data_IF_161593358290
#
_entry.id   IF_161593358290
#
_cell.length_a   1.000
_cell.length_b   1.000
_cell.length_c   1.000
_cell.angle_alpha   90.00
_cell.angle_beta   90.00
_cell.angle_gamma   90.00
#
_symmetry.space_group_name_H-M   'P 1'
#
loop_
_entity.id
_entity.type
_entity.pdbx_description
1 polymer ?
#
# COMPACT_ATOMS: atom_id res chain seq x y z
N UNK A 1 6.93 26.25 -20.65
CA UNK A 1 7.33 24.61 -21.63
C UNK A 1 7.75 23.59 -20.92
N UNK A 2 6.53 22.56 -21.24
CA UNK A 2 7.25 21.26 -20.18
C UNK A 2 7.63 20.10 -21.12
N UNK A 3 8.71 20.07 -20.80
CA UNK A 3 9.76 18.86 -21.11
C UNK A 3 8.67 17.59 -20.81
N UNK A 4 8.12 16.98 -22.05
CA UNK A 4 7.40 15.68 -21.69
C UNK A 4 8.29 14.79 -20.85
N UNK A 5 7.25 14.95 -20.21
CA UNK A 5 7.18 13.35 -19.46
C UNK A 5 7.35 11.74 -19.58
N UNK A 6 8.19 11.91 -20.05
CA UNK A 6 8.18 10.11 -20.27
C UNK A 6 7.51 9.33 -19.62
N UNK A 7 6.67 8.73 -19.65
CA UNK A 7 5.21 7.95 -18.68
C UNK A 7 6.80 6.53 -18.42
N UNK A 8 7.09 7.02 -17.46
CA UNK A 8 8.28 5.76 -16.88
C UNK A 8 7.13 4.36 -16.28
N UNK A 9 7.61 3.48 -17.13
CA UNK A 9 7.54 2.10 -17.18
C UNK A 9 8.49 1.34 -15.64
N UNK A 10 7.52 0.71 -14.74
CA UNK A 10 8.46 0.05 -13.92
C UNK A 10 8.64 -1.55 -14.20
N UNK A 11 10.00 -1.93 -14.36
CA UNK A 11 10.51 -2.90 -14.70
C UNK A 11 10.72 -4.04 -13.36
N UNK A 12 9.66 -4.59 -12.86
CA UNK A 12 9.26 -5.10 -11.48
C UNK A 12 8.19 -6.40 -12.13
N UNK A 13 8.42 -7.75 -12.17
CA UNK A 13 7.76 -8.75 -12.15
C UNK A 13 6.76 -8.56 -11.27
N UNK A 14 5.10 -8.63 -11.69
CA UNK A 14 4.53 -8.39 -10.77
C UNK A 14 3.20 -9.41 -11.18
N UNK A 15 2.64 -10.13 -9.71
CA UNK A 15 1.72 -10.96 -9.83
C UNK A 15 0.41 -10.07 -9.03
N UNK A 16 -0.80 -9.99 -9.87
CA UNK A 16 -1.68 -9.25 -9.87
C UNK A 16 -2.68 -10.17 -9.19
N UNK A 17 -3.01 -10.46 -7.82
CA UNK A 17 -4.62 -11.07 -7.44
C UNK A 17 -5.56 -10.18 -7.05
N UNK A 18 -6.77 -10.75 -8.28
CA UNK A 18 -7.83 -10.52 -7.83
C UNK A 18 -8.79 -10.49 -7.30
N UNK A 19 -9.76 -9.47 -6.40
CA UNK A 19 -10.84 -9.80 -6.42
C UNK A 19 -12.34 -10.22 -6.93
N UNK A 20 -13.55 -10.60 -6.29
CA UNK A 20 -14.28 -11.05 -7.55
C UNK A 20 -14.71 -10.05 -8.40
N UNK A 21 -15.00 -8.92 -8.22
CA UNK A 21 -14.90 -7.57 -8.90
C UNK A 21 -13.88 -7.48 -9.68
N UNK A 22 -12.74 -7.61 -9.99
CA UNK A 22 -11.60 -7.97 -10.63
C UNK A 22 -11.74 -8.97 -11.59
N UNK A 23 -12.19 -10.03 -11.38
CA UNK A 23 -11.77 -11.07 -11.59
C UNK A 23 -13.25 -10.82 -12.79
N UNK A 24 -14.28 -10.37 -12.59
CA UNK A 24 -15.46 -10.09 -13.49
C UNK A 24 -14.85 -8.89 -14.77
N UNK A 25 -14.40 -8.28 -14.40
CA UNK A 25 -13.76 -6.83 -15.04
C UNK A 25 -13.31 -7.93 -16.16
N UNK A 26 -12.13 -8.08 -16.01
CA UNK A 26 -11.21 -8.82 -16.82
C UNK A 26 -11.77 -9.99 -17.57
N UNK A 27 -12.69 -11.02 -17.15
CA UNK A 27 -13.33 -11.78 -17.66
C UNK A 27 -13.84 -11.32 -18.88
N UNK A 28 -15.11 -10.06 -18.59
CA UNK A 28 -15.83 -9.72 -19.69
C UNK A 28 -15.33 -8.52 -20.39
N UNK A 29 -13.73 -8.46 -20.79
CA UNK A 29 -12.69 -8.05 -21.55
C UNK A 29 -12.22 -9.28 -22.46
N UNK A 30 -12.52 -10.39 -21.99
CA UNK A 30 -11.92 -11.41 -22.55
C UNK A 30 -10.32 -12.00 -22.20
N UNK A 31 -9.62 -11.55 -21.39
CA UNK A 31 -8.66 -11.31 -20.60
C UNK A 31 -8.32 -12.88 -19.89
N UNK A 32 -7.93 -13.56 -20.12
CA UNK A 32 -7.54 -14.81 -19.69
C UNK A 32 -6.69 -15.08 -18.37
N UNK A 33 -7.21 -15.28 -17.25
CA UNK A 33 -6.23 -15.24 -15.82
C UNK A 33 -5.50 -16.19 -15.93
N UNK A 34 -4.85 -16.52 -15.16
CA UNK A 34 -3.09 -17.04 -14.73
C UNK A 34 -4.19 -17.52 -13.52
N UNK A 35 -3.97 -18.88 -13.34
CA UNK A 35 -3.74 -19.91 -12.11
C UNK A 35 -2.50 -19.22 -11.00
N UNK A 36 -1.92 -18.93 -10.00
CA UNK A 36 -1.19 -18.58 -9.19
C UNK A 36 -0.90 -19.79 -8.26
N UNK A 37 -0.28 -20.44 -8.18
CA UNK A 37 -0.04 -21.38 -6.63
C UNK A 37 1.06 -20.45 -6.00
N UNK A 38 0.25 -19.87 -4.82
CA UNK A 38 1.18 -18.72 -3.75
C UNK A 38 1.35 -19.42 -2.70
N UNK A 39 2.66 -18.90 -2.05
CA UNK A 39 2.29 -18.47 -0.12
C UNK A 39 1.31 -19.57 0.42
N UNK A 40 2.11 -20.74 0.24
CA UNK A 40 1.38 -21.86 1.31
C UNK A 40 -0.30 -22.71 0.78
N UNK A 41 0.38 -22.81 -0.57
CA UNK A 41 -0.48 -24.01 -1.70
C UNK A 41 -1.73 -23.23 -1.56
N UNK A 42 -2.05 -22.06 -1.70
CA UNK A 42 -3.18 -21.85 -2.27
C UNK A 42 -3.19 -21.06 -4.06
N UNK A 43 -4.62 -21.31 -4.40
CA UNK A 43 -4.51 -20.92 -5.69
C UNK A 43 -5.42 -20.02 -5.51
N UNK A 44 -4.75 -18.90 -6.24
CA UNK A 44 -5.41 -17.52 -6.41
C UNK A 44 -5.48 -17.60 -8.27
N UNK A 45 -6.40 -16.78 -8.51
CA UNK A 45 -6.78 -16.11 -9.93
C UNK A 45 -5.80 -14.67 -10.26
N UNK A 46 -5.13 -14.45 -11.40
CA UNK A 46 -4.75 -13.48 -11.48
C UNK A 46 -3.96 -12.93 -12.93
N UNK A 47 -3.14 -11.67 -12.85
CA UNK A 47 -2.83 -11.72 -13.84
C UNK A 47 -1.44 -11.20 -13.82
N UNK A 48 -0.01 -11.68 -14.59
CA UNK A 48 1.64 -11.57 -14.37
C UNK A 48 1.68 -10.55 -15.04
N UNK A 49 2.44 -9.52 -14.72
CA UNK A 49 3.18 -8.42 -15.74
C UNK A 49 4.40 -8.30 -15.37
N UNK A 50 5.38 -8.12 -16.89
CA UNK A 50 6.98 -8.00 -16.86
C UNK A 50 7.25 -6.89 -16.13
N UNK A 51 6.84 -5.81 -16.83
CA UNK A 51 6.76 -4.55 -17.05
C UNK A 51 5.40 -3.67 -16.54
N UNK A 52 4.98 -2.87 -15.75
CA UNK A 52 3.93 -2.26 -15.48
C UNK A 52 4.01 -0.42 -15.81
N UNK A 53 2.71 0.41 -15.88
CA UNK A 53 2.50 1.84 -15.53
C UNK A 53 2.23 2.11 -14.26
N UNK A 54 2.74 2.55 -13.41
CA UNK A 54 2.54 2.87 -12.02
C UNK A 54 1.35 3.47 -11.79
N UNK A 55 0.07 4.38 -12.87
CA UNK A 55 -0.92 4.90 -12.97
C UNK A 55 -1.67 3.85 -13.44
N UNK A 56 -1.77 2.67 -13.91
CA UNK A 56 -2.23 1.40 -14.26
C UNK A 56 -2.90 0.57 -12.87
N UNK A 57 -2.06 0.33 -12.10
CA UNK A 57 -1.96 -0.30 -11.02
C UNK A 57 -2.61 0.50 -9.88
N UNK A 58 -2.58 1.57 -9.47
CA UNK A 58 -3.39 2.90 -8.56
C UNK A 58 -4.51 3.00 -9.08
N UNK A 59 -5.10 2.89 -10.49
CA UNK A 59 -6.55 2.82 -10.58
C UNK A 59 -7.25 1.31 -10.60
N UNK A 60 -6.42 0.02 -10.61
CA UNK A 60 -6.89 -0.87 -10.65
C UNK A 60 -7.14 -0.95 -9.23
N UNK A 61 -5.79 -0.92 -7.76
CA UNK A 61 -5.81 -0.32 -6.62
C UNK A 61 -7.79 0.10 -6.04
N UNK A 62 -7.55 1.98 -6.76
CA UNK A 62 -8.31 2.02 -6.28
C UNK A 62 -9.86 2.00 -7.14
N UNK A 63 -10.34 0.43 -8.25
CA UNK A 63 -11.58 0.43 -7.83
C UNK A 63 -11.72 -0.93 -7.61
N UNK A 64 -10.85 -1.11 -6.83
CA UNK A 64 -10.81 -2.76 -5.75
C UNK A 64 -10.48 -3.82 -6.54
N UNK A 65 -10.43 -3.22 -7.86
CA UNK A 65 -9.55 -4.61 -8.19
C UNK A 65 -8.80 -5.64 -7.86
N UNK A 66 -7.87 -5.13 -7.22
CA UNK A 66 -6.55 -5.95 -7.01
C UNK A 66 -6.97 -6.29 -4.98
N UNK A 67 -6.83 -7.73 -4.84
CA UNK A 67 -6.73 -7.86 -3.22
C UNK A 67 -5.01 -8.14 -2.99
N UNK A 68 -4.48 -8.76 -3.83
CA UNK A 68 -3.15 -8.58 -3.15
C UNK A 68 -2.14 -8.45 -4.70
N UNK A 69 -0.80 -7.96 -4.27
CA UNK A 69 -0.22 -7.52 -5.01
C UNK A 69 1.36 -8.91 -4.43
N UNK A 70 2.10 -9.31 -5.69
CA UNK A 70 3.29 -10.07 -5.08
C UNK A 70 4.26 -9.55 -5.99
N UNK A 71 5.66 -9.86 -5.82
CA UNK A 71 6.63 -9.56 -6.72
C UNK A 71 7.72 -11.11 -6.16
N UNK A 72 8.97 -11.74 -6.74
CA UNK A 72 9.77 -12.65 -6.22
C UNK A 72 11.13 -12.29 -7.15
N UNK A 73 12.05 -12.34 -6.46
CA UNK A 73 13.54 -12.27 -7.41
C UNK A 73 14.19 -12.90 -6.15
N UNK A 74 15.37 -13.29 -7.21
CA UNK A 74 16.98 -13.86 -6.12
C UNK A 74 17.24 -12.77 -5.69
N UNK A 75 17.62 -11.86 -6.30
CA UNK A 75 18.50 -10.57 -5.67
C UNK A 75 17.19 -9.32 -6.36
N UNK A 76 16.88 -8.25 -5.24
CA UNK A 76 16.30 -7.23 -5.52
C UNK A 76 16.74 -5.96 -5.04
N UNK A 77 18.43 -5.75 -5.01
CA UNK A 77 19.15 -4.55 -4.72
C UNK A 77 18.85 -3.37 -6.18
N UNK A 78 19.02 -4.48 -6.93
CA UNK A 78 18.76 -3.91 -8.63
C UNK A 78 17.60 -3.31 -8.75
N UNK A 79 16.55 -3.50 -8.52
CA UNK A 79 15.34 -2.83 -8.50
C UNK A 79 14.70 -1.91 -7.52
N UNK A 80 15.72 -1.53 -6.30
CA UNK A 80 15.03 -0.99 -5.12
C UNK A 80 14.54 0.16 -5.15
N UNK A 81 14.72 0.82 -6.12
CA UNK A 81 13.56 2.32 -6.32
C UNK A 81 11.89 2.13 -7.02
N UNK A 82 11.95 1.19 -7.90
CA UNK A 82 11.05 -0.12 -8.35
C UNK A 82 10.22 -0.27 -7.09
N UNK A 83 10.74 -1.05 -6.22
CA UNK A 83 10.47 -1.83 -4.70
C UNK A 83 9.62 -0.40 -4.01
N UNK A 84 10.01 0.45 -3.97
CA UNK A 84 10.09 1.61 -2.72
C UNK A 84 8.99 2.67 -3.93
N UNK A 85 9.09 2.70 -4.91
CA UNK A 85 7.95 3.08 -5.77
C UNK A 85 6.41 2.68 -5.77
N UNK A 86 6.88 0.78 -5.75
CA UNK A 86 5.40 0.31 -5.90
C UNK A 86 4.38 0.50 -4.16
N UNK A 87 5.82 0.12 -2.99
CA UNK A 87 5.16 -0.10 -2.04
C UNK A 87 4.43 1.36 -1.83
N UNK A 88 5.13 2.59 -2.20
CA UNK A 88 4.22 4.06 -1.88
C UNK A 88 2.91 4.36 -2.55
N UNK A 89 3.03 3.55 -3.96
CA UNK A 89 2.10 3.77 -4.54
C UNK A 89 0.54 2.64 -4.42
N UNK A 90 0.96 2.06 -3.68
CA UNK A 90 0.00 0.75 -2.69
C UNK A 90 -0.42 1.41 -1.64
N UNK A 91 0.56 2.47 -0.69
CA UNK A 91 0.21 2.77 0.55
C UNK A 91 -1.02 4.00 0.18
N UNK A 92 -0.61 5.30 -0.61
CA UNK A 92 -1.36 5.97 -0.93
C UNK A 92 -2.48 6.09 -1.62
N UNK A 93 -2.85 4.68 -2.54
CA UNK A 93 -3.95 4.21 -3.20
C UNK A 93 -4.84 4.05 -1.83
N UNK A 94 -4.45 3.09 -0.76
CA UNK A 94 -4.98 2.77 0.66
C UNK A 94 -5.97 3.92 1.17
N UNK A 95 -4.85 5.05 1.35
CA UNK A 95 -5.07 6.46 2.07
C UNK A 95 -6.31 6.87 1.42
N UNK A 96 -6.23 6.70 -0.10
CA UNK A 96 -7.30 7.53 -0.98
C UNK A 96 -8.47 7.09 -0.62
N UNK A 97 -8.48 5.46 -1.09
CA UNK A 97 -9.73 4.88 -0.62
C UNK A 97 -10.53 5.12 0.94
N UNK A 98 -9.59 5.36 1.60
CA UNK A 98 -9.85 5.16 3.10
C UNK A 98 -10.52 6.63 3.27
N UNK A 99 -9.63 7.63 2.61
CA UNK A 99 -10.20 9.25 2.67
C UNK A 99 -12.11 9.09 2.09
N UNK A 100 -11.67 8.61 0.64
CA UNK A 100 -13.00 8.45 0.05
C UNK A 100 -14.36 8.10 0.80
N UNK A 101 -14.14 7.00 1.16
CA UNK A 101 -14.84 6.41 2.27
C UNK A 101 -15.29 7.00 3.39
N UNK A 102 -13.99 7.81 4.36
CA UNK A 102 -14.89 8.59 5.50
C UNK A 102 -15.46 9.84 4.98
N UNK A 103 -15.06 10.49 3.80
CA UNK A 103 -15.82 12.04 3.49
C UNK A 103 -16.88 11.20 2.98
N UNK A 104 -17.25 9.94 2.34
CA UNK A 104 -18.64 9.98 1.93
C UNK A 104 -19.89 9.72 3.00
N UNK A 105 -19.14 8.63 4.00
CA UNK A 105 -19.80 8.39 5.32
C UNK A 105 -20.32 9.87 5.71
N UNK A 106 -18.80 10.66 6.34
CA UNK A 106 -19.51 12.54 7.47
C UNK A 106 -20.77 12.87 6.01
N UNK A 107 -20.40 12.72 5.07
CA UNK A 107 -21.46 13.75 4.02
C UNK A 107 -22.83 13.11 4.12
N UNK A 108 -22.43 11.43 4.00
CA UNK A 108 -24.13 11.26 4.31
C UNK A 108 -24.92 11.67 5.78
N UNK A 109 -24.03 11.33 6.89
CA UNK A 109 -24.63 11.40 8.34
C UNK A 109 -24.47 13.30 8.43
N UNK A 110 -24.07 14.20 7.47
CA UNK A 110 -24.35 15.41 7.52
C UNK A 110 -26.04 16.44 7.89
N UNK A 111 -25.89 17.21 8.74
CA UNK A 111 -26.74 18.18 8.82
C UNK A 111 -28.04 18.15 7.47
N UNK A 112 -27.06 19.02 6.35
CA UNK A 112 -27.47 18.59 5.04
C UNK A 112 -28.43 17.48 4.47
N UNK A 113 -28.20 16.23 4.68
CA UNK A 113 -28.68 15.47 4.03
C UNK A 113 -29.65 14.99 5.12
N UNK A 114 -29.06 14.58 5.91
CA UNK A 114 -30.44 14.45 7.44
C UNK A 114 -31.84 14.92 7.00
N UNK A 115 -31.78 16.51 6.74
CA UNK A 115 -32.87 17.30 6.29
C UNK A 115 -33.01 17.44 4.98
N UNK A 116 -32.31 17.14 3.98
CA UNK A 116 -32.97 16.50 2.33
C UNK A 116 -34.07 15.26 2.72
N UNK A 117 -33.21 13.96 3.33
CA UNK A 117 -34.36 12.76 3.52
C UNK A 117 -35.26 13.06 4.27
N UNK A 118 -35.26 14.03 5.37
CA UNK A 118 -36.84 14.31 6.30
C UNK A 118 -37.57 15.13 5.26
N UNK A 119 -37.11 16.03 4.12
CA UNK A 119 -38.25 16.40 3.43
C UNK A 119 -38.49 15.36 1.83
N UNK A 120 -37.66 14.85 1.94
CA UNK A 120 -37.69 14.16 0.71
C UNK A 120 -37.65 12.56 0.89
N UNK A 121 -38.66 11.76 1.56
CA UNK A 121 -38.51 10.69 1.91
C UNK A 121 -38.87 9.57 0.45
N UNK A 122 -39.43 9.79 -0.85
CA UNK A 122 -39.33 8.74 -1.83
C UNK A 122 -37.90 8.88 -2.40
N UNK A 123 -37.03 10.13 -2.32
CA UNK A 123 -35.68 10.32 -2.97
C UNK A 123 -35.02 10.27 -1.66
N UNK A 124 -34.93 8.97 -0.45
CA UNK A 124 -33.58 9.30 0.17
C UNK A 124 -31.98 9.45 -0.52
N UNK A 125 -31.27 9.86 0.29
CA UNK A 125 -29.73 9.67 0.16
C UNK A 125 -29.16 9.18 0.72
N UNK A 126 -28.42 7.72 0.61
CA UNK A 126 -28.08 6.90 1.99
C UNK A 126 -26.88 6.33 0.81
N UNK A 127 -26.01 5.06 1.59
CA UNK A 127 -25.18 4.27 1.59
C UNK A 127 -25.44 3.51 0.00
N UNK A 128 -26.51 3.42 0.29
CA UNK A 128 -27.25 2.28 -0.86
C UNK A 128 -28.01 3.00 -2.04
N UNK A 129 -27.66 4.26 -2.04
CA UNK A 129 -28.31 5.35 -3.39
C UNK A 129 -27.63 4.86 -4.48
N UNK A 130 -28.50 4.30 -5.43
CA UNK A 130 -27.50 4.04 -6.78
C UNK A 130 -28.25 5.12 -7.61
N UNK A 131 -26.92 5.98 -8.40
CA UNK A 131 -27.54 6.95 -9.29
C UNK A 131 -27.21 6.89 -10.70
N UNK A 132 -28.40 6.44 -11.68
CA UNK A 132 -27.44 6.12 -13.30
C UNK A 132 -25.99 7.08 -13.50
N UNK A 133 -24.91 6.50 -13.79
CA UNK A 133 -23.51 6.70 -14.04
C UNK A 133 -23.47 7.80 -14.99
N UNK A 134 -24.31 8.10 -16.40
CA UNK A 134 -24.25 8.35 -17.64
C UNK A 134 -24.95 9.93 -16.89
N UNK A 135 -26.38 9.89 -16.45
CA UNK A 135 -26.79 11.11 -15.80
C UNK A 135 -25.92 11.88 -14.77
N UNK A 136 -25.11 11.06 -13.90
CA UNK A 136 -24.35 11.85 -12.97
C UNK A 136 -22.98 12.16 -13.84
N UNK A 137 -22.07 11.63 -14.54
CA UNK A 137 -21.93 12.42 -15.22
C UNK A 137 -21.79 13.54 -15.97
N UNK A 138 -23.00 13.37 -16.82
CA UNK A 138 -23.16 15.09 -17.53
C UNK A 138 -24.09 15.54 -16.44
N UNK A 139 -24.44 15.35 -15.11
CA UNK A 139 -24.34 16.78 -14.25
C UNK A 139 -23.14 17.42 -13.74
N UNK A 140 -21.91 16.20 -13.55
CA UNK A 140 -20.58 16.60 -13.04
C UNK A 140 -19.69 17.61 -14.02
N UNK A 141 -20.00 17.58 -15.67
CA UNK A 141 -19.80 17.81 -16.58
C UNK A 141 -20.14 19.55 -16.74
N UNK A 142 -21.74 19.73 -16.69
CA UNK A 142 -22.27 20.67 -16.34
C UNK A 142 -21.68 21.65 -15.08
N UNK A 143 -21.13 21.16 -13.83
CA UNK A 143 -21.25 21.37 -12.57
C UNK A 143 -19.39 22.14 -12.86
N UNK A 144 -18.95 21.70 -13.65
CA UNK A 144 -17.53 21.36 -13.46
C UNK A 144 -16.47 22.95 -12.76
N UNK A 145 -16.64 23.88 -13.67
CA UNK A 145 -16.67 24.85 -12.84
C UNK A 145 -16.48 25.38 -11.26
N UNK A 146 -17.87 24.66 -11.00
CA UNK A 146 -18.34 24.85 -9.40
C UNK A 146 -17.66 24.09 -8.65
N UNK A 147 -17.16 22.69 -8.97
CA UNK A 147 -16.57 22.02 -9.11
C UNK A 147 -15.37 21.94 -8.03
N UNK A 148 -14.84 22.64 -9.70
CA UNK A 148 -13.50 23.55 -9.53
C UNK A 148 -13.05 24.50 -8.16
N UNK A 149 -14.50 25.42 -8.16
CA UNK A 149 -14.41 26.74 -7.26
C UNK A 149 -14.62 25.98 -5.47
N UNK A 150 -15.29 24.50 -5.35
CA UNK A 150 -15.10 24.07 -4.21
C UNK A 150 -14.58 23.39 -3.47
N UNK A 151 -13.04 22.99 -5.13
CA UNK A 151 -12.20 22.27 -4.85
C UNK A 151 -11.05 23.71 -3.77
N UNK A 152 -11.16 24.41 -4.74
CA UNK A 152 -10.15 25.84 -4.43
C UNK A 152 -10.52 26.35 -2.96
N UNK A 153 -12.03 26.31 -2.79
CA UNK A 153 -12.63 26.64 -1.09
C UNK A 153 -12.04 25.57 0.19
N UNK A 154 -11.49 24.41 -0.29
CA UNK A 154 -11.53 23.45 0.78
C UNK A 154 -9.95 23.82 0.83
N UNK A 155 -8.94 23.92 -0.50
CA UNK A 155 -7.69 23.95 -0.85
C UNK A 155 -6.64 25.42 0.12
N UNK A 156 -7.32 26.14 -0.38
CA UNK A 156 -6.84 27.51 -0.26
C UNK A 156 -6.39 27.85 1.55
N UNK A 157 -7.38 27.67 2.24
CA UNK A 157 -7.04 27.82 3.57
C UNK A 157 -5.74 26.87 4.14
N UNK A 158 -5.55 25.75 3.27
CA UNK A 158 -4.46 24.91 3.74
C UNK A 158 -3.60 25.09 2.48
N UNK A 159 -3.05 25.98 1.83
CA UNK A 159 -2.14 26.14 1.19
C UNK A 159 -1.26 27.35 1.66
N UNK A 160 -2.74 28.27 1.98
CA UNK A 160 -1.84 29.49 3.01
C UNK A 160 -1.20 29.23 4.00
N UNK A 161 -1.62 27.99 4.95
CA UNK A 161 -1.15 27.22 5.98
C UNK A 161 0.47 26.70 5.36
N UNK A 162 0.39 26.02 4.33
CA UNK A 162 1.73 25.28 4.21
C UNK A 162 2.70 26.15 3.55
N UNK A 163 2.30 27.22 3.29
CA UNK A 163 2.94 28.65 2.46
C UNK A 163 3.85 28.79 3.68
N UNK A 164 3.21 29.33 4.41
CA UNK A 164 3.69 30.12 6.03
C UNK A 164 4.52 29.66 6.56
N UNK A 165 4.68 27.71 6.59
CA UNK A 165 5.39 27.23 7.01
C UNK A 165 7.27 27.05 6.59
N UNK A 166 7.78 28.23 7.35
CA UNK A 166 9.16 28.05 7.25
C UNK A 166 10.08 26.53 7.21
N UNK A 167 9.71 25.70 7.77
CA UNK A 167 10.58 24.36 8.47
C UNK A 167 10.19 23.45 7.14
N UNK A 168 9.23 23.64 5.82
CA UNK A 168 9.01 23.17 4.86
C UNK A 168 9.98 23.36 3.86
N UNK A 169 10.56 22.80 2.97
CA UNK A 169 11.57 23.34 1.94
C UNK A 169 10.29 23.62 0.78
N UNK A 170 10.67 25.03 -0.34
CA UNK A 170 9.86 24.66 -1.72
C UNK A 170 9.44 23.49 -2.29
N UNK A 171 10.34 22.40 -2.50
CA UNK A 171 9.94 21.10 -3.27
C UNK A 171 8.85 20.08 -1.84
N UNK A 172 8.87 20.72 -0.58
CA UNK A 172 8.05 19.63 0.02
C UNK A 172 6.66 20.05 0.00
N UNK A 173 6.27 22.01 0.21
CA UNK A 173 5.14 22.49 -0.19
C UNK A 173 4.69 21.65 -1.53
N UNK A 174 5.43 21.97 -2.28
CA UNK A 174 4.73 21.72 -3.56
C UNK A 174 4.53 20.09 -3.66
N UNK A 175 4.79 19.18 -3.11
CA UNK A 175 4.36 17.87 -2.88
C UNK A 175 3.19 18.06 -1.73
N UNK A 176 2.86 18.15 -0.52
CA UNK A 176 1.87 18.83 -0.23
C UNK A 176 0.75 19.33 -0.62
N UNK A 177 0.93 20.54 -1.61
CA UNK A 177 0.06 20.98 -2.30
C UNK A 177 -0.69 19.89 -3.33
N UNK A 178 -0.16 18.93 -4.42
CA UNK A 178 -0.22 18.05 -5.18
C UNK A 178 -0.86 16.92 -4.70
N UNK A 179 -0.77 16.54 -2.97
CA UNK A 179 -1.27 15.73 -1.95
C UNK A 179 -3.07 16.65 -1.92
N UNK A 180 -2.90 17.52 -1.46
CA UNK A 180 -4.30 17.86 -1.45
C UNK A 180 -4.82 17.70 -2.72
N UNK A 181 -4.93 18.12 -3.97
CA UNK A 181 -5.74 17.85 -4.81
C UNK A 181 -5.65 16.80 -5.34
N UNK A 182 -4.80 15.59 -5.32
CA UNK A 182 -4.94 14.34 -5.27
C UNK A 182 -5.87 13.65 -4.24
N UNK A 183 -5.96 14.10 -3.04
CA UNK A 183 -7.15 13.36 -2.46
C UNK A 183 -8.46 13.79 -2.72
N UNK A 184 -8.79 15.20 -3.06
CA UNK A 184 -9.77 15.69 -3.90
C UNK A 184 -10.23 15.01 -4.96
N UNK A 185 -9.41 14.80 -5.85
CA UNK A 185 -9.31 14.27 -7.08
C UNK A 185 -10.08 12.61 -7.36
N UNK A 186 -9.48 12.14 -5.95
CA UNK A 186 -9.93 10.72 -5.94
C UNK A 186 -11.49 10.38 -5.05
N UNK A 187 -12.04 11.26 -4.54
CA UNK A 187 -13.02 11.30 -4.13
C UNK A 187 -14.19 11.13 -5.15
N UNK A 188 -15.63 10.14 -4.89
CA UNK A 188 -16.16 9.21 -5.82
C UNK A 188 -17.09 10.82 -6.24
N UNK A 189 -17.49 10.55 -7.82
CA UNK A 189 -18.25 11.43 -8.74
C UNK A 189 -19.55 11.42 -7.71
N UNK A 190 -20.11 10.71 -7.14
CA UNK A 190 -21.29 11.34 -5.99
C UNK A 190 -21.10 11.74 -5.01
N UNK A 191 -19.89 12.05 -4.63
CA UNK A 191 -19.72 13.05 -3.30
C UNK A 191 -19.58 14.23 -4.06
N UNK A 192 -18.79 14.31 -4.88
CA UNK A 192 -18.87 15.87 -6.02
C UNK A 192 -20.44 16.33 -6.34
N UNK A 193 -21.45 15.20 -6.90
CA UNK A 193 -22.39 15.67 -6.84
C UNK A 193 -23.67 16.35 -5.84
N UNK A 194 -23.12 15.66 -4.49
CA UNK A 194 -23.96 16.28 -3.26
C UNK A 194 -23.17 17.37 -3.09
N UNK A 195 -22.11 17.89 -3.15
CA UNK A 195 -21.46 18.84 -2.46
C UNK A 195 -21.93 20.27 -3.56
N UNK A 196 -21.84 19.79 -4.87
CA UNK A 196 -22.35 20.50 -5.90
C UNK A 196 -24.46 21.39 -5.68
N UNK A 197 -24.85 20.19 -5.84
CA UNK A 197 -26.38 20.09 -5.22
C UNK A 197 -26.52 20.91 -4.24
N UNK A 198 -25.84 20.50 -2.90
CA UNK A 198 -26.54 21.38 -2.17
C UNK A 198 -25.52 22.56 -1.50
N UNK A 199 -25.16 23.42 -2.12
CA UNK A 199 -24.12 24.42 -1.95
C UNK A 199 -24.36 25.69 -1.51
N UNK A 200 -26.19 26.02 -1.93
CA UNK A 200 -27.02 26.71 -1.58
C UNK A 200 -27.51 26.12 0.54
N UNK A 201 -27.06 25.18 0.46
CA UNK A 201 -27.55 24.68 2.24
C UNK A 201 -27.00 26.00 3.04
N UNK A 202 -27.66 26.49 4.13
CA UNK A 202 -27.18 26.84 5.66
C UNK A 202 -26.14 26.22 5.75
N UNK A 203 -25.64 24.90 5.98
CA UNK A 203 -25.25 24.08 6.38
C UNK A 203 -23.65 23.60 5.56
N UNK A 204 -23.93 23.89 4.74
CA UNK A 204 -22.73 23.60 3.31
C UNK A 204 -21.66 24.14 4.00
N UNK A 205 -21.44 25.02 4.86
CA UNK A 205 -19.94 25.21 5.57
C UNK A 205 -19.08 24.53 6.54
N UNK A 206 -20.49 23.61 6.83
CA UNK A 206 -19.76 22.91 7.87
C UNK A 206 -19.45 21.81 7.11
N UNK A 207 -19.92 21.35 6.16
CA UNK A 207 -19.70 20.18 4.64
C UNK A 207 -18.15 20.19 4.45
N UNK A 208 -18.00 21.73 4.00
CA UNK A 208 -16.17 21.85 3.58
C UNK A 208 -15.48 21.76 4.94
N UNK A 209 -15.94 22.50 5.72
CA UNK A 209 -15.21 22.43 7.41
C UNK A 209 -14.80 20.74 7.56
N UNK A 210 -15.51 20.03 7.47
CA UNK A 210 -15.07 18.39 7.53
C UNK A 210 -14.37 17.94 6.84
N UNK A 211 -14.72 17.98 5.36
CA UNK A 211 -13.72 17.85 4.53
C UNK A 211 -12.25 18.31 4.78
N UNK A 212 -12.25 19.90 4.80
CA UNK A 212 -10.70 20.51 5.15
C UNK A 212 -9.93 19.57 5.67
N UNK A 213 -11.13 19.73 7.34
CA UNK A 213 -9.74 18.77 8.42
C UNK A 213 -9.50 17.52 8.31
N UNK A 214 -10.83 16.93 7.81
CA UNK A 214 -9.77 15.50 7.52
C UNK A 214 -9.16 15.46 6.46
N UNK A 215 -9.06 16.03 5.40
CA UNK A 215 -7.91 16.18 4.41
C UNK A 215 -6.44 16.44 5.32
N UNK A 216 -6.81 17.43 5.66
CA UNK A 216 -5.26 17.74 6.47
C UNK A 216 -4.65 16.28 7.52
N UNK A 217 -5.86 15.34 8.14
CA UNK A 217 -5.03 14.54 9.04
C UNK A 217 -4.78 13.37 8.02
N UNK A 218 -5.54 12.72 7.12
CA UNK A 218 -5.32 12.03 5.27
C UNK A 218 -3.73 12.70 5.08
N UNK A 219 -3.75 13.71 4.94
CA UNK A 219 -2.37 13.84 4.29
C UNK A 219 -0.91 14.05 5.33
N UNK A 220 -1.62 14.11 6.66
CA UNK A 220 -0.24 13.65 7.65
C UNK A 220 0.02 12.32 7.33
N UNK A 221 -0.64 11.38 7.19
CA UNK A 221 -0.70 9.73 6.99
C UNK A 221 0.20 9.33 5.89
N UNK A 222 0.42 10.48 5.16
CA UNK A 222 1.21 9.70 4.03
C UNK A 222 2.64 9.92 4.04
N UNK A 223 3.32 10.84 5.21
CA UNK A 223 4.53 10.21 5.46
C UNK A 223 4.94 8.90 6.06
N UNK A 224 4.05 8.22 6.83
CA UNK A 224 4.33 6.76 6.39
C UNK A 224 4.64 6.04 5.95
N UNK A 225 4.24 6.25 4.34
CA UNK A 225 4.47 5.78 2.90
C UNK A 225 6.08 5.35 2.49
N UNK A 226 6.43 6.56 3.02
CA UNK A 226 7.53 6.72 3.04
C UNK A 226 8.80 5.80 3.86
N UNK A 227 8.37 5.68 4.80
CA UNK A 227 8.60 4.54 5.88
C UNK A 227 8.57 3.40 5.65
N UNK A 228 7.43 2.78 5.50
CA UNK A 228 7.28 1.85 4.91
C UNK A 228 7.95 1.17 4.10
N UNK A 229 8.28 2.49 2.87
CA UNK A 229 8.87 1.87 1.73
C UNK A 229 10.53 1.41 1.72
N UNK A 230 11.21 2.34 3.12
CA UNK A 230 12.57 2.41 3.62
C UNK A 230 12.50 0.91 4.81
N UNK A 231 11.87 0.92 5.66
CA UNK A 231 11.41 -0.38 6.43
C UNK A 231 11.64 -1.71 5.47
N UNK A 232 10.98 -1.58 4.16
CA UNK A 232 10.12 -2.87 3.78
C UNK A 232 11.76 -3.16 3.03
N UNK A 233 12.17 -2.40 2.31
CA UNK A 233 13.39 -2.31 1.39
C UNK A 233 14.84 -2.61 2.48
N UNK A 234 15.02 -2.43 3.78
CA UNK A 234 15.79 -2.90 4.69
C UNK A 234 15.64 -4.76 5.02
N UNK A 235 14.27 -4.75 5.50
CA UNK A 235 13.53 -6.34 5.54
C UNK A 235 13.59 -7.20 4.31
N UNK A 236 13.85 -6.72 3.21
CA UNK A 236 14.19 -7.42 1.68
C UNK A 236 16.05 -7.68 1.54
N UNK A 237 16.64 -6.47 1.92
CA UNK A 237 18.41 -6.81 1.82
C UNK A 237 18.72 -7.58 3.20
N UNK A 238 18.41 -7.40 3.82
CA UNK A 238 18.50 -8.47 5.25
C UNK A 238 18.38 -9.98 4.83
N UNK A 239 17.28 -10.25 3.80
CA UNK A 239 16.90 -11.58 3.56
C UNK A 239 17.97 -11.90 2.26
N UNK A 240 17.81 -11.07 1.39
CA UNK A 240 18.55 -11.32 0.47
C UNK A 240 20.09 -11.64 0.58
N UNK A 241 20.91 -10.76 1.82
CA UNK A 241 22.05 -11.22 2.31
C UNK A 241 22.23 -12.39 2.98
N UNK A 242 21.09 -12.66 4.31
CA UNK A 242 20.90 -13.98 4.40
C UNK A 242 21.02 -14.84 3.66
N UNK A 243 20.43 -15.20 2.45
CA UNK A 243 21.01 -16.31 1.34
C UNK A 243 21.88 -16.25 0.81
N UNK A 244 22.75 -15.03 0.09
CA UNK A 244 24.01 -14.82 -0.57
C UNK A 244 24.66 -15.26 0.71
N UNK A 245 24.37 -15.04 1.82
CA UNK A 245 25.97 -15.62 2.91
C UNK A 245 25.58 -16.74 2.76
N UNK A 246 24.61 -17.88 2.69
CA UNK A 246 24.59 -19.30 2.86
C UNK A 246 25.19 -19.86 1.97
N UNK A 247 24.56 -19.28 0.60
CA UNK A 247 25.32 -19.82 -0.08
C UNK A 247 27.33 -19.69 -0.58
N UNK A 248 27.14 -18.33 -0.52
CA UNK A 248 28.94 -18.01 -0.08
C UNK A 248 29.86 -19.10 0.96
N UNK A 249 28.97 -19.62 2.10
CA UNK A 249 29.45 -20.74 2.50
C UNK A 249 29.88 -22.23 2.23
N UNK A 250 28.74 -22.63 0.84
CA UNK A 250 28.66 -23.27 0.22
C UNK A 250 29.86 -23.36 -0.91
N UNK A 251 29.85 -22.62 -1.56
CA UNK A 251 30.44 -22.01 -3.28
C UNK A 251 32.29 -22.09 -2.70
N UNK A 252 32.34 -21.72 -1.29
CA UNK A 252 33.81 -21.00 -0.71
C UNK A 252 33.78 -21.36 0.79
N UNK A 253 34.18 -22.38 0.96
CA UNK A 253 34.18 -23.24 1.90
C UNK A 253 34.98 -22.37 3.41
N UNK A 254 36.70 -22.35 2.20
CA UNK A 254 37.61 -21.58 2.92
C UNK A 254 37.89 -20.21 3.21
N UNK A 255 36.67 -19.82 3.24
CA UNK A 255 36.43 -18.26 3.55
C UNK A 255 36.06 -17.98 4.98
N UNK A 256 37.03 -17.41 5.90
CA UNK A 256 36.64 -17.10 7.28
C UNK A 256 34.97 -16.43 6.99
N UNK A 257 34.97 -15.38 6.13
CA UNK A 257 34.10 -14.67 6.52
C UNK A 257 32.88 -14.31 5.09
N UNK A 258 31.88 -15.06 5.71
CA UNK A 258 30.71 -14.91 4.18
C UNK A 258 30.24 -13.56 3.81
N UNK A 259 30.39 -12.81 4.61
CA UNK A 259 30.59 -11.06 4.29
C UNK A 259 31.86 -10.88 3.47
N UNK A 260 32.88 -10.85 3.53
CA UNK A 260 34.28 -10.37 2.80
C UNK A 260 33.25 -10.38 1.04
N UNK A 261 33.20 -11.73 1.30
CA UNK A 261 32.76 -12.38 0.01
C UNK A 261 31.63 -11.40 -0.90
N UNK A 262 30.90 -10.98 -0.16
CA UNK A 262 29.34 -10.45 -0.63
C UNK A 262 29.64 -9.43 -1.25
N UNK A 263 31.27 -8.62 -0.89
CA UNK A 263 31.71 -7.13 -1.13
C UNK A 263 32.76 -7.45 -2.56
N UNK A 264 32.94 -8.57 -3.08
CA UNK A 264 33.62 -8.75 -3.95
C UNK A 264 32.72 -9.00 -5.28
N UNK A 265 32.42 -7.79 -6.37
CA UNK A 265 31.40 -7.65 -7.25
C UNK A 265 31.41 -9.21 -8.39
N UNK A 266 32.43 -10.01 -8.47
CA UNK A 266 32.53 -10.73 -9.08
C UNK A 266 31.98 -11.97 -8.14
N UNK A 267 32.58 -12.15 -6.94
CA UNK A 267 31.99 -13.21 -6.05
C UNK A 267 30.22 -13.03 -6.35
N UNK A 268 30.16 -11.88 -5.43
CA UNK A 268 28.28 -11.56 -5.79
C UNK A 268 27.74 -11.85 -7.10
N UNK A 269 27.89 -11.49 -8.17
CA UNK A 269 27.03 -12.36 -9.38
C UNK A 269 27.27 -13.65 -9.55
N UNK A 270 28.26 -14.05 -9.31
CA UNK A 270 28.29 -16.02 -9.22
C UNK A 270 27.61 -16.17 -8.13
N UNK A 271 27.35 -15.60 -6.99
CA UNK A 271 25.90 -16.17 -6.17
C UNK A 271 24.69 -15.79 -6.50
N UNK A 272 24.51 -14.61 -6.83
CA UNK A 272 23.23 -14.49 -7.65
C UNK A 272 22.75 -15.30 -8.74
N UNK A 273 23.82 -15.58 -9.51
CA UNK A 273 23.85 -16.65 -10.74
C UNK A 273 23.61 -18.15 -10.18
N UNK A 274 24.18 -18.17 -8.74
CA UNK A 274 23.55 -19.77 -8.37
C UNK A 274 22.07 -19.56 -7.76
N UNK A 275 21.71 -18.82 -6.98
CA UNK A 275 20.31 -18.90 -6.31
C UNK A 275 19.55 -18.67 -7.43
N UNK A 276 19.69 -17.86 -8.48
CA UNK A 276 18.61 -18.05 -9.64
C UNK A 276 18.53 -19.50 -10.13
N UNK A 277 20.17 -19.80 -10.48
CA UNK A 277 19.85 -21.45 -11.14
C UNK A 277 19.04 -22.36 -10.18
N UNK A 278 19.36 -22.14 -8.39
CA UNK A 278 18.49 -23.20 -7.81
C UNK A 278 16.94 -22.68 -6.77
N UNK A 279 17.08 -21.34 -8.20
CA UNK A 279 15.32 -20.57 -7.41
C UNK A 279 15.67 -20.56 -6.25
N UNK A 280 16.03 -19.88 -5.51
CA UNK A 280 15.97 -19.93 -4.15
C UNK A 280 15.46 -17.96 -4.19
N UNK A 281 14.21 -18.05 -4.27
CA UNK A 281 13.53 -16.42 -3.91
C UNK A 281 13.24 -15.70 -2.70
N UNK A 282 13.20 -13.91 -2.73
CA UNK A 282 12.62 -13.85 -1.89
C UNK A 282 11.74 -13.20 -2.08
N UNK A 283 10.49 -13.38 -1.64
CA UNK A 283 8.77 -12.98 -2.19
C UNK A 283 8.70 -11.94 -0.91
N UNK A 284 8.01 -10.92 -1.83
CA UNK A 284 7.26 -9.51 -0.95
C UNK A 284 5.46 -9.92 -1.58
N UNK A 285 5.14 -9.47 -0.49
CA UNK A 285 2.99 -9.35 -0.89
C UNK A 285 2.49 -8.46 -0.15
N UNK A 286 1.95 -7.83 -0.51
CA UNK A 286 1.28 -6.70 -0.29
C UNK A 286 -0.30 -7.35 -0.25
N UNK A 287 -0.97 -7.74 0.93
CA UNK A 287 -2.66 -8.01 0.57
C UNK A 287 -3.40 -6.40 1.17
N UNK A 288 -4.34 -6.36 0.48
CA UNK A 288 -5.17 -5.51 1.15
C UNK A 288 -6.90 -5.79 1.51
N UNK A 289 -6.86 -4.96 2.56
CA UNK A 289 -8.32 -5.19 3.45
C UNK A 289 -9.41 -4.52 2.29
N UNK A 290 -10.32 -4.74 1.91
CA UNK A 290 -11.74 -4.00 1.52
C UNK A 290 -12.89 -4.55 0.65
N UNK A 291 -12.52 -5.48 0.27
CA UNK A 291 -13.69 -6.46 -0.74
C UNK A 291 -14.94 -6.13 -0.09
N UNK A 292 -16.15 -6.58 -1.02
CA UNK A 292 -16.97 -6.71 -0.49
C UNK A 292 -17.65 -8.15 0.01
N UNK A 293 -16.89 -9.01 0.00
CA UNK A 293 -16.29 -10.11 0.46
C UNK A 293 -15.47 -10.34 1.52
N UNK A 294 -15.06 -9.34 2.12
CA UNK A 294 -14.05 -9.26 3.54
C UNK A 294 -14.87 -8.90 4.88
N UNK A 295 -14.38 -9.44 5.72
CA UNK A 295 -15.14 -9.85 7.01
C UNK A 295 -14.83 -8.25 7.46
N UNK A 296 -16.10 -7.78 8.28
CA UNK A 296 -16.34 -6.63 8.95
C UNK A 296 -14.93 -6.79 9.71
N UNK A 297 -14.09 -5.29 9.92
CA UNK A 297 -13.46 -5.42 10.61
C UNK A 297 -11.94 -5.12 9.66
N UNK A 298 -11.92 -5.83 8.80
CA UNK A 298 -10.56 -5.43 7.42
C UNK A 298 -10.30 -4.35 6.74
N UNK A 299 -11.65 -3.46 6.95
CA UNK A 299 -11.22 -2.31 5.95
C UNK A 299 -10.12 -1.42 6.04
N UNK A 300 -9.45 -1.07 5.20
CA UNK A 300 -7.88 -0.25 5.62
C UNK A 300 -6.98 -0.78 6.01
N UNK A 301 -7.22 -2.42 6.11
CA UNK A 301 -5.74 -2.89 6.19
C UNK A 301 -5.02 -3.78 5.20
N UNK A 302 -3.72 -3.06 5.30
CA UNK A 302 -2.75 -3.53 4.63
C UNK A 302 -1.47 -4.07 5.18
N UNK A 303 -1.51 -5.37 4.43
CA UNK A 303 -0.44 -6.55 5.36
C UNK A 303 0.27 -6.37 4.17
N UNK A 304 2.14 -6.43 5.02
CA UNK A 304 3.08 -6.89 4.14
C UNK A 304 3.70 -7.99 4.77
N UNK A 305 4.00 -8.87 3.63
CA UNK A 305 4.43 -10.15 3.92
C UNK A 305 5.92 -10.30 3.25
N UNK A 306 6.83 -10.84 3.82
CA UNK A 306 8.08 -11.43 3.58
C UNK A 306 8.17 -12.59 3.54
N UNK A 307 8.80 -13.20 2.94
CA UNK A 307 9.04 -14.68 3.07
C UNK A 307 10.84 -14.77 2.06
N UNK A 308 11.62 -15.76 2.58
CA UNK A 308 12.86 -16.04 2.10
C UNK A 308 13.03 -16.86 1.27
N UNK A 309 12.11 -17.81 0.94
CA UNK A 309 12.44 -19.31 -0.09
C UNK A 309 11.01 -19.70 -0.71
N UNK A 310 11.69 -20.62 -1.38
CA UNK A 310 11.00 -21.25 -2.97
C UNK A 310 9.66 -22.45 -1.37
N UNK A 311 8.55 -22.27 -2.52
CA UNK A 311 7.46 -22.87 -1.03
C UNK A 311 7.03 -24.14 -1.41
N UNK A 312 7.42 -25.21 -0.72
CA UNK A 312 6.71 -25.80 -0.36
C UNK A 312 6.43 -26.48 1.11
N UNK A 313 6.44 -25.83 1.90
CA UNK A 313 6.63 -25.79 3.34
C UNK A 313 4.45 -25.22 4.10
N UNK A 314 4.09 -26.93 4.25
CA UNK A 314 3.00 -26.40 4.75
C UNK A 314 2.99 -25.31 6.26
N UNK A 315 4.12 -25.04 6.68
CA UNK A 315 4.93 -24.12 7.88
C UNK A 315 3.92 -22.78 7.23
N UNK A 316 4.05 -22.60 6.24
CA UNK A 316 3.86 -20.82 5.41
C UNK A 316 2.18 -20.88 5.85
N UNK A 317 1.87 -21.96 5.39
CA UNK A 317 -0.01 -22.14 5.44
C UNK A 317 -0.58 -22.08 7.28
N UNK A 318 0.65 -22.76 8.30
CA UNK A 318 -0.27 -22.29 9.41
C UNK A 318 0.37 -21.01 9.48
N UNK A 319 1.28 -20.20 9.20
CA UNK A 319 1.64 -18.57 9.44
C UNK A 319 0.57 -18.13 8.47
N UNK A 320 -0.08 -18.37 8.00
CA UNK A 320 -1.00 -17.24 6.76
C UNK A 320 -2.15 -17.37 7.84
N UNK A 321 -2.54 -18.29 8.66
CA UNK A 321 -3.98 -18.72 8.69
C UNK A 321 -4.00 -18.45 10.41
N UNK A 322 -2.72 -19.00 11.07
CA UNK A 322 -2.58 -19.10 12.45
C UNK A 322 -2.61 -17.14 13.11
N UNK A 323 -2.54 -16.75 12.60
CA UNK A 323 -1.91 -15.29 12.91
C UNK A 323 -3.42 -14.49 13.26
N UNK A 324 -4.84 -15.61 12.70
CA UNK A 324 -5.91 -14.90 13.73
C UNK A 324 -6.20 -15.17 14.82
N UNK A 325 -5.03 -16.16 15.12
CA UNK A 325 -5.39 -17.25 16.71
C UNK A 325 -4.19 -16.82 17.71
N UNK A 326 -2.80 -16.59 17.39
CA UNK A 326 -2.15 -16.31 18.05
C UNK A 326 -1.27 -15.07 18.84
N UNK A 327 -1.19 -15.71 20.48
CA UNK A 327 -0.66 -13.93 20.86
C UNK A 327 0.67 -13.76 20.52
N UNK A 328 0.31 -12.76 19.88
CA UNK A 328 1.61 -11.48 19.45
C UNK A 328 2.82 -11.05 19.65
N UNK A 329 2.01 -11.49 21.22
CA UNK A 329 2.96 -11.42 22.40
C UNK A 329 4.33 -12.10 22.80
N UNK A 330 4.24 -13.49 21.58
CA UNK A 330 5.62 -13.99 21.96
C UNK A 330 6.71 -13.94 20.97
N UNK A 331 6.46 -13.39 19.65
CA UNK A 331 7.30 -13.35 18.39
C UNK A 331 7.62 -12.04 17.58
N UNK A 332 7.86 -10.87 18.64
CA UNK A 332 8.22 -9.64 18.15
C UNK A 332 9.56 -9.50 17.28
N UNK A 333 8.90 -8.79 15.61
CA UNK A 333 10.00 -8.57 14.77
C UNK A 333 11.47 -7.97 15.40
N UNK A 334 11.18 -7.49 16.95
CA UNK A 334 11.90 -7.10 17.54
C UNK A 334 13.00 -8.10 18.40
N UNK A 335 12.75 -8.95 18.92
CA UNK A 335 12.75 -9.95 19.89
C UNK A 335 13.53 -11.22 18.48
N UNK A 336 13.31 -10.91 17.22
CA UNK A 336 13.75 -11.84 16.28
C UNK A 336 14.99 -10.97 16.35
N UNK A 337 15.11 -10.00 15.63
CA UNK A 337 16.72 -9.03 15.46
C UNK A 337 17.50 -9.47 16.32
N UNK A 338 17.34 -9.11 17.97
CA UNK A 338 18.15 -9.59 19.15
C UNK A 338 18.57 -10.99 19.36
N UNK A 339 18.01 -12.10 18.69
CA UNK A 339 18.09 -13.43 19.01
C UNK A 339 18.81 -13.71 17.38
N UNK A 340 19.41 -12.95 16.46
CA UNK A 340 20.46 -12.99 15.74
C UNK A 340 21.91 -13.27 16.15
N UNK A 341 22.65 -14.34 16.12
CA UNK A 341 23.99 -14.66 16.54
C UNK A 341 24.98 -13.45 16.66
N UNK A 342 25.61 -12.82 17.64
CA UNK A 342 26.58 -11.68 17.85
C UNK A 342 27.48 -12.18 15.77
N UNK A 343 28.10 -10.89 15.67
CA UNK A 343 28.44 -10.64 13.94
C UNK A 343 28.10 -10.15 13.11
N UNK A 344 26.43 -10.62 13.05
CA UNK A 344 25.32 -9.70 12.29
C UNK A 344 25.01 -8.01 12.55
N UNK A 345 26.86 -7.27 12.59
CA UNK A 345 26.20 -5.99 12.75
C UNK A 345 25.09 -4.59 11.93
N UNK A 346 24.67 -5.66 10.93
CA UNK A 346 23.58 -5.16 10.05
C UNK A 346 22.37 -5.33 11.35
N UNK A 347 22.06 -5.69 11.66
CA UNK A 347 20.80 -6.18 12.74
C UNK A 347 20.43 -5.03 13.49
N UNK A 348 20.89 -4.23 13.74
CA UNK A 348 20.65 -3.16 14.49
C UNK A 348 20.01 -1.82 13.78
N UNK A 349 20.26 -2.00 12.62
CA UNK A 349 19.53 -1.22 11.94
C UNK A 349 17.89 -1.28 11.23
N UNK A 350 18.10 -2.76 11.01
CA UNK A 350 16.41 -3.14 11.05
C UNK A 350 15.39 -2.35 12.46
N UNK A 351 16.57 -3.08 13.65
CA UNK A 351 15.43 -1.98 15.13
C UNK A 351 15.40 -0.65 14.90
N UNK A 352 16.03 -0.24 14.78
CA UNK A 352 15.80 1.36 14.45
C UNK A 352 14.59 2.11 13.86
N UNK A 353 14.64 1.05 12.01
CA UNK A 353 14.20 1.20 11.52
C UNK A 353 12.30 0.59 12.33
N UNK A 354 12.12 -0.11 12.38
CA UNK A 354 10.97 -0.60 13.24
C UNK A 354 10.55 0.38 14.79
N UNK A 355 11.56 0.84 14.82
CA UNK A 355 10.92 1.71 16.43
C UNK A 355 10.63 3.14 15.83
N UNK A 356 11.36 3.55 14.86
CA UNK A 356 10.79 4.47 13.87
C UNK A 356 9.74 4.46 13.39
N UNK A 357 9.43 3.30 12.58
CA UNK A 357 8.01 3.45 12.02
C UNK A 357 7.15 3.24 13.32
N UNK A 358 6.94 2.79 13.69
CA UNK A 358 6.16 2.50 15.01
C UNK A 358 5.72 4.17 15.86
N UNK A 359 6.73 4.52 15.99
CA UNK A 359 6.38 5.74 16.34
C UNK A 359 5.86 6.82 15.60
N UNK A 360 6.16 6.77 14.13
CA UNK A 360 5.98 7.58 13.52
C UNK A 360 4.50 7.52 13.23
N UNK A 361 3.65 5.84 13.19
CA UNK A 361 2.67 5.22 12.76
C UNK A 361 1.75 5.87 14.00
N UNK A 362 1.98 5.60 15.03
CA UNK A 362 1.59 6.77 16.44
C UNK A 362 1.32 7.82 16.17
N UNK A 363 2.24 8.73 15.82
CA UNK A 363 1.94 10.41 15.60
C UNK A 363 0.64 10.74 14.47
N UNK A 364 0.00 9.61 13.84
CA UNK A 364 -0.92 10.12 13.17
C UNK A 364 -1.96 8.80 13.16
N UNK A 365 -2.08 8.25 13.97
CA UNK A 365 -3.24 7.61 14.18
C UNK A 365 -3.14 5.78 13.41
N UNK A 366 -2.24 5.69 13.29
CA UNK A 366 -2.13 4.79 12.15
C UNK A 366 -1.65 2.95 13.14
N UNK A 367 -2.51 1.94 13.10
CA UNK A 367 -2.37 1.08 13.97
C UNK A 367 -0.71 -0.25 13.51
N UNK A 368 0.04 -0.35 14.09
CA UNK A 368 1.12 -1.00 13.59
C UNK A 368 1.13 -2.31 14.48
N UNK A 369 1.32 -3.24 13.24
CA UNK A 369 1.66 -4.52 13.98
C UNK A 369 2.76 -5.66 13.37
N UNK A 370 4.21 -5.67 14.09
CA UNK A 370 5.24 -6.25 13.42
C UNK A 370 5.07 -8.09 14.21
N UNK A 371 5.64 -9.15 13.26
CA UNK A 371 5.88 -10.25 13.87
C UNK A 371 6.84 -10.54 12.99
N UNK A 372 7.75 -11.86 13.41
CA UNK A 372 8.82 -12.42 13.14
C UNK A 372 8.66 -13.84 13.67
N UNK A 373 8.58 -14.89 12.29
CA UNK A 373 8.42 -16.36 12.78
C UNK A 373 9.94 -17.26 11.71
N UNK A 374 10.75 -17.96 12.25
CA UNK A 374 11.68 -19.00 11.66
C UNK A 374 11.72 -20.16 11.72
N UNK A 375 11.55 -20.66 10.66
CA UNK A 375 11.44 -22.32 10.87
C UNK A 375 12.39 -23.12 11.00
N UNK A 376 12.92 -23.59 11.73
CA UNK A 376 14.26 -24.09 11.86
C UNK A 376 14.38 -25.35 10.91
N UNK A 377 13.07 -26.15 10.90
CA UNK A 377 12.72 -27.43 9.77
C UNK A 377 12.82 -26.97 8.29
N UNK A 378 12.70 -25.89 7.76
CA UNK A 378 12.67 -25.64 6.62
C UNK A 378 13.45 -24.38 6.02
N UNK A 379 13.77 -24.06 6.99
CA UNK A 379 15.20 -22.94 6.75
C UNK A 379 14.23 -21.67 6.47
N UNK A 380 13.17 -20.97 6.65
CA UNK A 380 12.40 -20.60 6.15
C UNK A 380 11.89 -18.83 7.25
N UNK A 381 12.15 -18.01 7.17
CA UNK A 381 11.99 -16.91 7.34
C UNK A 381 10.63 -16.50 7.19
N UNK A 382 9.94 -16.21 7.82
CA UNK A 382 8.68 -15.33 7.48
C UNK A 382 8.68 -13.79 8.13
N UNK A 383 8.59 -12.67 8.08
CA UNK A 383 7.96 -11.52 8.42
C UNK A 383 6.71 -10.96 7.96
N UNK A 384 5.99 -10.54 8.98
CA UNK A 384 4.56 -10.04 8.56
C UNK A 384 4.79 -8.70 9.25
N UNK A 385 4.33 -7.33 8.42
CA UNK A 385 3.96 -6.13 9.01
C UNK A 385 2.32 -5.63 8.44
N UNK A 386 1.41 -5.28 9.58
CA UNK A 386 0.35 -4.87 9.29
C UNK A 386 -0.21 -3.83 10.28
N UNK A 387 -0.68 -2.93 8.76
CA UNK A 387 -1.34 -1.42 9.27
C UNK A 387 -2.39 -1.07 9.44
N UNK A 388 -3.30 -0.90 10.10
CA UNK A 388 -4.61 -0.53 10.62
C UNK A 388 -4.47 1.19 10.35
N UNK A 389 -5.07 1.94 9.13
CA UNK A 389 -5.22 3.46 8.55
C UNK A 389 -6.22 3.93 8.63
#
# INVERSE_FOLDING_TARGET
MIAGERKQMLELPLKLILTDEGTTFFIKRNKKLLRFKLAGNVEEYGISLEKFMPETIQRLLLADYISKIEISKSEFVSSRQEIMDLSKLIVFSVLYRQYDDFIFKQILNSPVIKRWNRVNPASIIDEKTHINERFLANILKKNEQLIYDSKQEILTPMYSFINKNDQLRPEEKNIQFFLGEKFLNNLRPFTWFIITKFKSSADFETLLKTIRSSLAEYMDKTRIAEYISLMLMELILSAENMNLRKEAKKLYPDLTDGQEALFDPNIRRRLVAELERNQELVFVSWKLGGGSTTSIGTQGKLQVTLYSKNEQSEAVKNNLNDIKNTDVNKNSLIDFYRDLPEGQQDSNLGMYYISYLSEACEKVNVRFESSANRFENSDLTVINLSFMF
#
